data_IF_379967164650
#
_entry.id   IF_379967164650
#
_cell.length_a   1.000
_cell.length_b   1.000
_cell.length_c   1.000
_cell.angle_alpha   90.00
_cell.angle_beta   90.00
_cell.angle_gamma   90.00
#
_symmetry.space_group_name_H-M   'P 1'
#
loop_
_entity.id
_entity.type
_entity.pdbx_description
1 polymer ?
#
# COMPACT_ATOMS: atom_id res chain seq x y z
N UNK A 1 0.75 -7.45 -11.02
CA UNK A 1 1.21 -6.18 -12.00
C UNK A 1 0.03 -5.35 -12.30
N UNK A 2 -0.58 -3.50 -12.03
CA UNK A 2 -1.69 -3.14 -12.59
C UNK A 2 -1.33 -2.99 -14.11
N UNK A 3 -1.56 -4.13 -14.71
CA UNK A 3 -0.71 -3.58 -16.05
C UNK A 3 -1.23 -4.73 -17.42
N UNK A 4 -2.05 -5.47 -16.90
CA UNK A 4 -3.27 -6.47 -17.64
C UNK A 4 -4.36 -6.77 -17.03
N UNK A 5 -5.53 -7.08 -17.92
CA UNK A 5 -6.63 -7.70 -17.08
C UNK A 5 -6.20 -9.34 -16.57
N UNK A 6 -7.13 -9.04 -16.10
CA UNK A 6 -7.69 -10.79 -15.17
C UNK A 6 -8.77 -11.16 -16.08
N UNK A 7 -7.91 -12.71 -17.02
CA UNK A 7 -9.19 -12.71 -18.30
C UNK A 7 -9.61 -12.64 -19.53
N UNK A 8 -8.58 -12.19 -20.12
CA UNK A 8 -8.66 -11.86 -21.57
C UNK A 8 -7.95 -11.43 -22.92
N UNK A 9 -6.75 -10.82 -22.15
CA UNK A 9 -5.66 -10.68 -22.64
C UNK A 9 -4.62 -11.15 -22.89
N UNK A 10 -4.23 -12.12 -23.62
CA UNK A 10 -3.51 -13.68 -24.20
C UNK A 10 -1.88 -13.26 -24.90
N UNK A 11 -2.28 -11.61 -24.85
CA UNK A 11 -0.63 -11.23 -25.36
C UNK A 11 -0.29 -10.06 -25.14
N UNK A 12 0.81 -9.76 -25.46
CA UNK A 12 1.70 -8.21 -25.12
C UNK A 12 1.69 -7.44 -26.33
N UNK A 13 0.70 -8.43 -27.62
CA UNK A 13 0.45 -7.22 -29.05
C UNK A 13 -1.03 -7.34 -29.43
N UNK A 14 -1.82 -7.81 -27.83
CA UNK A 14 -3.49 -8.24 -27.85
C UNK A 14 -4.52 -6.52 -27.87
N UNK A 15 -3.36 -5.61 -27.50
CA UNK A 15 -4.59 -4.40 -27.41
C UNK A 15 -4.78 -4.15 -25.86
N UNK A 16 -4.98 -4.85 -25.04
CA UNK A 16 -5.65 -5.05 -23.86
C UNK A 16 -4.26 -4.48 -22.69
N UNK A 17 -3.69 -3.23 -22.81
CA UNK A 17 -2.58 -3.23 -21.80
C UNK A 17 -3.55 -1.68 -21.71
N UNK A 18 -3.74 -1.67 -20.17
CA UNK A 18 -3.83 -0.35 -19.59
C UNK A 18 -2.92 0.76 -19.74
N UNK A 19 -3.24 2.38 -20.27
CA UNK A 19 -2.73 3.40 -20.39
C UNK A 19 -2.17 3.89 -19.06
N UNK A 20 -2.32 3.60 -17.69
CA UNK A 20 -1.92 3.87 -16.82
C UNK A 20 -2.08 2.71 -15.18
N UNK A 21 -1.29 2.63 -14.34
CA UNK A 21 -1.87 1.96 -13.28
C UNK A 21 -3.21 2.23 -12.51
N UNK A 22 -4.21 1.10 -12.71
CA UNK A 22 -5.47 1.29 -12.24
C UNK A 22 -5.67 1.20 -10.79
N UNK A 23 -6.47 1.20 -10.02
CA UNK A 23 -6.49 1.23 -8.09
C UNK A 23 -6.60 0.22 -8.10
N UNK A 24 -7.50 -0.93 -8.51
CA UNK A 24 -7.31 -2.52 -7.71
C UNK A 24 -6.20 -3.62 -7.90
N UNK A 25 -5.66 -2.66 -9.48
CA UNK A 25 -4.33 -3.20 -9.92
C UNK A 25 -3.62 -3.21 -8.58
N UNK A 26 -3.22 -1.64 -8.09
CA UNK A 26 -2.62 -0.96 -7.21
C UNK A 26 -2.39 -1.72 -6.08
N UNK A 27 -3.44 -2.20 -5.37
CA UNK A 27 -4.37 -3.01 -4.25
C UNK A 27 -3.79 -4.53 -4.38
N UNK A 28 -3.69 -4.80 -5.48
CA UNK A 28 -3.22 -6.29 -5.98
C UNK A 28 -1.60 -6.39 -5.73
N UNK A 29 -1.37 -5.27 -6.41
CA UNK A 29 0.12 -4.83 -5.87
C UNK A 29 0.67 -5.20 -4.27
N UNK A 30 -0.30 -4.33 -3.52
CA UNK A 30 0.19 -4.31 -2.36
C UNK A 30 0.51 -5.53 -1.04
N UNK A 31 -0.95 -6.63 -2.14
CA UNK A 31 -1.19 -8.05 -1.62
C UNK A 31 0.41 -8.70 -1.91
N UNK A 32 1.18 -8.72 -2.87
CA UNK A 32 1.86 -9.26 -3.76
C UNK A 32 3.18 -8.68 -2.69
N UNK A 33 3.62 -7.41 -2.52
CA UNK A 33 4.44 -6.88 -1.63
C UNK A 33 4.02 -7.43 -0.34
N UNK A 34 3.05 -7.87 0.44
CA UNK A 34 3.01 -7.93 1.90
C UNK A 34 3.73 -9.34 2.22
N UNK A 35 2.72 -10.33 0.77
CA UNK A 35 3.58 -11.35 0.46
C UNK A 35 5.35 -11.57 0.68
N UNK A 36 5.44 -10.70 -0.17
CA UNK A 36 7.36 -10.23 -0.25
C UNK A 36 7.49 -10.39 1.33
N UNK A 37 7.21 -9.35 2.15
CA UNK A 37 8.05 -9.03 3.35
C UNK A 37 7.29 -10.37 4.25
N UNK A 38 6.33 -11.38 4.55
CA UNK A 38 5.91 -12.24 4.56
C UNK A 38 6.88 -13.60 4.70
N UNK A 39 8.47 -13.29 3.35
CA UNK A 39 8.60 -14.06 2.98
C UNK A 39 9.74 -13.68 2.76
N UNK A 40 10.33 -12.47 3.86
CA UNK A 40 11.92 -12.10 4.02
C UNK A 40 12.93 -12.62 4.42
N UNK A 41 13.00 -13.71 4.80
CA UNK A 41 13.70 -14.95 5.20
C UNK A 41 14.52 -15.65 3.66
N UNK A 42 13.78 -15.12 2.76
CA UNK A 42 14.24 -15.78 1.27
C UNK A 42 14.35 -14.48 0.00
N UNK A 43 13.04 -13.29 -0.07
CA UNK A 43 12.94 -12.03 -0.59
C UNK A 43 13.63 -10.97 0.26
N UNK A 44 14.99 -10.80 -0.68
CA UNK A 44 15.63 -9.82 0.09
C UNK A 44 15.06 -8.04 -0.26
N UNK A 45 14.33 -8.25 -1.39
CA UNK A 45 13.65 -6.78 -1.82
C UNK A 45 13.00 -6.88 -3.00
N UNK A 46 12.07 -5.59 -3.67
CA UNK A 46 11.09 -5.63 -4.44
C UNK A 46 11.21 -4.27 -5.40
N UNK A 47 11.18 -4.19 -6.62
CA UNK A 47 11.63 -3.17 -7.12
C UNK A 47 10.80 -2.95 -8.18
N UNK A 48 9.76 -1.83 -8.07
CA UNK A 48 8.95 -1.73 -8.95
C UNK A 48 9.53 -0.85 -11.00
N UNK A 49 9.07 -1.43 -11.58
CA UNK A 49 9.06 -1.41 -12.89
C UNK A 49 8.33 -1.00 -13.87
N UNK A 50 8.65 -0.19 -15.34
CA UNK A 50 9.14 0.61 -14.99
C UNK A 50 8.94 1.73 -14.20
N UNK A 51 10.00 3.09 -13.93
CA UNK A 51 9.53 3.97 -12.92
C UNK A 51 8.98 5.08 -13.65
N UNK A 52 9.54 5.53 -14.80
CA UNK A 52 9.53 6.72 -15.71
C UNK A 52 9.21 6.70 -16.95
N UNK A 53 7.96 7.41 -16.78
CA UNK A 53 7.29 7.63 -18.21
C UNK A 53 7.52 9.18 -19.10
N UNK A 54 7.90 9.37 -19.47
CA UNK A 54 7.32 10.80 -20.98
C UNK A 54 5.97 10.48 -21.48
N UNK A 55 5.14 11.10 -21.02
CA UNK A 55 3.61 11.57 -22.27
C UNK A 55 3.72 11.35 -23.52
N UNK A 56 5.00 12.64 -23.89
CA UNK A 56 5.47 12.42 -25.51
C UNK A 56 5.81 11.46 -26.04
N UNK A 57 6.57 10.23 -25.51
CA UNK A 57 6.85 8.99 -26.00
C UNK A 57 7.56 8.39 -24.83
N UNK A 58 6.92 6.88 -25.20
CA UNK A 58 7.19 6.01 -24.26
C UNK A 58 6.75 4.48 -24.98
N UNK A 59 7.33 3.80 -23.99
CA UNK A 59 7.88 2.11 -24.84
C UNK A 59 6.82 1.35 -23.74
N UNK A 60 6.35 1.49 -22.71
CA UNK A 60 5.39 0.97 -21.68
C UNK A 60 4.72 1.55 -21.61
N UNK A 61 3.58 0.89 -20.91
CA UNK A 61 1.99 2.04 -20.08
C UNK A 61 2.56 2.17 -19.00
N UNK A 62 2.45 1.24 -18.23
CA UNK A 62 2.21 1.10 -17.00
C UNK A 62 3.51 1.33 -16.20
N UNK A 63 3.78 2.46 -15.11
CA UNK A 63 4.83 3.15 -14.73
C UNK A 63 4.65 3.80 -13.87
N UNK A 64 5.42 3.71 -13.03
CA UNK A 64 4.97 4.45 -11.52
C UNK A 64 4.88 5.85 -11.32
N UNK A 65 5.27 6.76 -12.29
CA UNK A 65 5.69 8.26 -12.58
C UNK A 65 5.86 8.69 -14.12
N UNK A 66 4.73 9.45 -14.28
CA UNK A 66 4.14 10.05 -15.44
C UNK A 66 4.77 11.50 -15.65
N UNK A 67 5.38 11.83 -16.51
CA UNK A 67 5.95 13.04 -16.37
C UNK A 67 5.93 13.60 -18.14
N UNK A 68 6.01 15.02 -18.62
CA UNK A 68 6.00 15.80 -19.48
C UNK A 68 6.98 17.20 -19.71
N UNK A 69 7.14 17.72 -20.17
CA UNK A 69 7.75 18.86 -20.73
C UNK A 69 6.93 20.39 -19.71
N UNK A 70 5.85 20.22 -20.14
CA UNK A 70 4.93 21.11 -18.88
C UNK A 70 4.78 20.12 -17.46
N UNK A 71 5.74 20.67 -16.20
CA UNK A 71 5.48 20.34 -15.25
C UNK A 71 4.39 20.13 -14.71
N UNK A 72 3.00 20.31 -14.80
CA UNK A 72 1.91 20.46 -14.52
C UNK A 72 1.47 18.95 -14.65
N UNK A 73 1.87 18.85 -16.01
CA UNK A 73 1.68 16.89 -16.13
C UNK A 73 2.62 15.85 -15.16
N UNK A 74 3.06 16.08 -14.45
CA UNK A 74 3.68 15.05 -13.32
C UNK A 74 2.74 14.72 -12.39
N UNK A 75 2.62 13.13 -12.92
CA UNK A 75 1.79 12.50 -12.19
C UNK A 75 1.91 11.28 -11.66
N UNK A 76 1.69 11.26 -10.31
CA UNK A 76 2.40 9.64 -9.63
C UNK A 76 1.06 9.44 -9.81
N UNK A 77 1.05 7.58 -10.47
CA UNK A 77 0.18 6.69 -10.60
C UNK A 77 -0.21 5.98 -9.30
N UNK A 78 -1.86 5.13 -9.32
CA UNK A 78 -1.88 4.70 -8.09
C UNK A 78 -1.24 3.72 -7.46
N UNK A 79 -0.06 3.21 -8.12
CA UNK A 79 1.15 2.42 -7.61
C UNK A 79 2.17 3.08 -6.57
N UNK A 80 2.48 4.38 -7.59
CA UNK A 80 3.04 5.30 -6.47
C UNK A 80 2.88 5.35 -4.82
N UNK A 81 1.65 5.55 -4.87
CA UNK A 81 0.81 5.61 -3.26
C UNK A 81 1.29 4.32 -2.51
N UNK A 82 0.93 3.10 -3.00
CA UNK A 82 0.79 2.08 -2.59
C UNK A 82 2.78 2.04 -1.92
N UNK A 83 3.53 2.24 -3.44
CA UNK A 83 4.77 1.40 -3.06
C UNK A 83 5.33 2.88 -1.82
N UNK A 84 5.32 3.51 -2.00
CA UNK A 84 5.51 5.08 -0.90
C UNK A 84 5.10 4.64 -0.08
N UNK A 85 3.56 4.36 0.42
CA UNK A 85 3.11 4.08 2.12
C UNK A 85 3.89 2.83 2.13
N UNK A 86 4.27 1.58 1.76
CA UNK A 86 4.99 0.18 1.81
C UNK A 86 6.39 0.53 2.63
N UNK A 87 7.29 1.42 1.29
CA UNK A 87 8.32 1.88 1.78
C UNK A 87 8.51 2.68 3.05
N UNK A 88 7.88 3.38 3.21
CA UNK A 88 8.37 4.60 4.33
C UNK A 88 8.31 3.42 5.81
N UNK A 89 7.64 2.74 5.90
CA UNK A 89 7.11 1.59 6.71
C UNK A 89 8.03 0.66 6.65
N UNK A 90 9.45 1.04 7.05
CA UNK A 90 10.53 -0.83 6.59
C UNK A 90 10.48 -1.72 8.11
N UNK A 91 10.39 -2.88 8.06
CA UNK A 91 10.76 -3.83 9.17
C UNK A 91 11.89 -4.72 9.78
N UNK A 92 12.74 -4.48 10.54
CA UNK A 92 13.58 -5.36 10.37
C UNK A 92 13.53 -6.20 10.56
N UNK A 93 12.98 -7.29 11.18
CA UNK A 93 12.03 -8.35 11.67
C UNK A 93 10.80 -7.96 11.38
N UNK A 94 10.66 -9.55 10.59
CA UNK A 94 8.80 -10.16 10.38
C UNK A 94 8.37 -10.90 11.74
N UNK A 95 7.19 -10.06 12.46
CA UNK A 95 6.51 -11.26 13.58
C UNK A 95 5.51 -11.90 13.15
N UNK A 96 5.73 -13.04 13.59
CA UNK A 96 4.36 -14.28 13.50
C UNK A 96 3.00 -13.97 13.58
N UNK A 97 2.84 -14.36 13.40
CA UNK A 97 1.30 -14.15 13.07
C UNK A 97 -0.14 -15.08 13.18
N UNK A 98 -1.35 -15.34 13.79
CA UNK A 98 -1.97 -16.24 14.01
C UNK A 98 -3.14 -16.31 13.46
N UNK A 99 -3.69 -15.42 12.69
CA UNK A 99 -5.09 -14.99 11.46
C UNK A 99 -4.98 -15.92 10.45
N UNK A 100 -5.64 -15.91 10.19
CA UNK A 100 -5.86 -16.63 8.67
C UNK A 100 -6.08 -15.08 7.63
N UNK A 101 -5.52 -15.69 6.42
CA UNK A 101 -5.11 -14.67 5.27
C UNK A 101 -6.55 -15.18 4.89
N UNK A 102 -6.94 -13.36 4.10
CA UNK A 102 -8.40 -13.28 3.36
C UNK A 102 -9.44 -13.09 4.46
N UNK A 103 -10.39 -12.06 3.89
CA UNK A 103 -10.51 -11.17 2.72
C UNK A 103 -9.07 -10.02 3.29
N UNK A 104 -8.67 -9.95 4.19
CA UNK A 104 -7.22 -9.44 4.89
C UNK A 104 -6.48 -10.28 4.46
N UNK A 105 -5.15 -9.24 3.46
CA UNK A 105 -4.20 -9.61 3.58
C UNK A 105 -2.93 -8.74 4.37
N UNK A 106 -2.56 -9.47 5.05
CA UNK A 106 -1.14 -8.92 5.64
C UNK A 106 0.00 -9.07 6.05
N UNK A 107 0.80 -8.33 6.89
CA UNK A 107 2.30 -8.56 7.70
C UNK A 107 2.73 -7.81 8.72
N UNK A 108 3.38 -8.81 10.16
CA UNK A 108 3.49 -7.68 11.36
C UNK A 108 5.19 -7.95 11.37
N UNK A 109 5.70 -6.52 11.67
CA UNK A 109 6.84 -6.80 12.25
C UNK A 109 7.22 -6.14 13.08
N UNK A 110 8.77 -5.92 13.62
CA UNK A 110 8.93 -4.55 14.05
C UNK A 110 10.42 -4.19 13.52
N UNK A 111 10.30 -2.33 13.66
CA UNK A 111 11.59 -1.67 13.40
C UNK A 111 12.50 -1.39 14.30
N UNK A 112 13.64 -2.38 14.52
CA UNK A 112 14.86 -2.18 15.49
C UNK A 112 15.63 -0.31 15.59
N UNK A 113 15.24 0.25 14.53
CA UNK A 113 15.79 2.04 14.76
C UNK A 113 15.10 2.55 15.41
N UNK A 114 13.05 2.04 15.21
CA UNK A 114 12.44 2.73 15.83
C UNK A 114 11.83 2.24 16.87
N UNK A 115 12.33 1.12 17.32
CA UNK A 115 11.65 0.66 18.38
C UNK A 115 9.44 0.49 17.93
N UNK A 116 9.19 0.56 16.90
CA UNK A 116 8.08 0.93 16.52
C UNK A 116 7.41 -0.70 16.39
N UNK A 117 6.09 -1.05 16.30
CA UNK A 117 5.62 -2.49 15.99
C UNK A 117 4.91 -1.72 14.29
N UNK A 118 4.98 -2.62 13.23
CA UNK A 118 4.51 -2.39 12.12
C UNK A 118 3.32 -3.25 11.88
N UNK A 119 2.34 -3.10 11.27
CA UNK A 119 1.99 -3.91 10.92
C UNK A 119 1.18 -3.41 9.08
N UNK A 120 1.16 -4.27 8.50
CA UNK A 120 0.39 -3.96 6.75
C UNK A 120 -0.44 -5.01 5.98
N UNK A 121 -1.23 -4.46 5.39
CA UNK A 121 -2.40 -4.77 5.10
C UNK A 121 -3.22 -4.29 3.94
N UNK A 122 -3.41 -5.22 2.94
CA UNK A 122 -4.30 -4.90 2.08
C UNK A 122 -5.83 -5.70 2.04
N UNK A 123 -6.58 -4.84 1.76
CA UNK A 123 -8.32 -5.38 1.37
C UNK A 123 -8.62 -5.82 -0.35
N UNK A 124 -8.29 -6.61 -0.81
CA UNK A 124 -8.45 -6.70 -2.01
C UNK A 124 -10.23 -6.88 -2.52
N UNK A 125 -10.80 -7.95 -1.91
CA UNK A 125 -12.05 -8.25 -2.22
C UNK A 125 -12.88 -8.96 -0.91
N UNK A 126 -13.60 -8.18 -0.32
CA UNK A 126 -14.19 -8.57 0.94
C UNK A 126 -15.93 -9.06 0.50
N UNK A 127 -16.17 -9.75 0.93
CA UNK A 127 -18.00 -10.37 1.00
C UNK A 127 -18.77 -8.97 0.92
N UNK A 128 -19.51 -8.92 -0.31
CA UNK A 128 -20.21 -7.79 -0.63
C UNK A 128 -20.04 -6.72 -0.73
N UNK A 129 -18.78 -6.15 -0.97
CA UNK A 129 -17.56 -4.92 -1.08
C UNK A 129 -17.57 -4.66 0.86
N UNK A 130 -18.16 -5.14 1.94
CA UNK A 130 -17.89 -4.48 3.44
C UNK A 130 -16.73 -4.35 3.71
N UNK A 131 -17.08 -3.38 4.38
CA UNK A 131 -16.00 -3.24 5.41
C UNK A 131 -15.76 -4.28 6.33
N UNK A 132 -13.95 -4.53 6.68
CA UNK A 132 -13.11 -5.88 7.14
C UNK A 132 -12.99 -4.77 8.41
N UNK A 133 -13.49 -5.74 9.52
CA UNK A 133 -12.55 -5.32 10.96
C UNK A 133 -11.65 -5.90 11.56
N UNK A 134 -10.77 -4.72 11.70
CA UNK A 134 -9.37 -5.76 12.25
C UNK A 134 -9.16 -5.46 13.71
N UNK A 135 -8.72 -6.45 14.05
CA UNK A 135 -8.43 -5.97 15.79
C UNK A 135 -7.08 -7.53 15.74
N UNK A 136 -5.83 -6.31 16.39
CA UNK A 136 -4.61 -6.86 16.66
C UNK A 136 -3.90 -6.23 17.80
N UNK A 137 -2.91 -7.50 18.56
CA UNK A 137 -2.42 -6.74 19.44
C UNK A 137 -1.12 -7.26 18.95
N UNK A 138 -0.16 -6.57 19.97
CA UNK A 138 1.56 -6.83 19.83
C UNK A 138 2.18 -7.06 21.11
N UNK A 139 2.62 -8.55 21.34
CA UNK A 139 3.46 -8.65 22.68
C UNK A 139 4.14 -7.10 23.32
N UNK A 140 3.87 -6.93 23.95
CA UNK A 140 4.64 -6.16 24.86
C UNK A 140 4.03 -4.58 24.38
N UNK A 141 2.54 -4.56 23.77
CA UNK A 141 2.02 -3.49 23.95
C UNK A 141 1.32 -3.49 25.14
N UNK A 142 1.01 -2.64 25.46
CA UNK A 142 0.65 -1.81 26.51
C UNK A 142 -1.00 -1.02 25.96
N UNK A 143 -1.69 -1.07 27.54
CA UNK A 143 -2.83 -0.40 26.82
C UNK A 143 -3.03 1.46 27.31
N UNK A 144 -3.39 1.90 25.84
CA UNK A 144 -3.13 3.17 25.73
C UNK A 144 -2.16 3.35 24.73
N UNK A 145 -1.62 2.69 24.35
CA UNK A 145 -0.25 3.00 23.03
C UNK A 145 -0.74 3.67 21.94
N UNK A 146 -0.21 4.63 21.45
CA UNK A 146 -0.75 4.94 20.28
C UNK A 146 -0.11 5.06 19.00
N UNK A 147 -1.01 4.71 17.82
CA UNK A 147 -0.37 4.19 16.44
C UNK A 147 -1.04 5.08 15.47
N UNK A 148 -0.01 5.34 14.51
CA UNK A 148 -0.81 6.19 13.58
C UNK A 148 -1.22 4.95 12.53
N UNK A 149 -2.19 5.12 12.08
CA UNK A 149 -3.00 4.35 11.09
C UNK A 149 -3.06 4.94 9.56
N UNK A 150 -2.47 4.40 8.64
CA UNK A 150 -2.63 5.53 7.12
C UNK A 150 -3.36 4.32 6.46
N UNK A 151 -4.30 4.71 6.06
CA UNK A 151 -5.24 3.90 4.82
C UNK A 151 -5.24 4.94 3.32
N UNK A 152 -4.97 3.61 2.68
CA UNK A 152 -5.17 4.02 0.84
C UNK A 152 -6.52 3.67 0.37
N UNK A 153 -7.15 4.70 -0.12
CA UNK A 153 -8.29 4.23 -0.18
C UNK A 153 -8.54 4.61 -2.08
N UNK A 154 -9.64 4.14 -2.43
CA UNK A 154 -10.11 4.78 -4.23
C UNK A 154 -11.38 4.40 -4.53
N UNK A 155 -11.62 4.69 -5.68
CA UNK A 155 -13.37 4.43 -5.79
C UNK A 155 -13.83 3.46 -6.06
N UNK A 156 -14.77 3.18 -6.13
CA UNK A 156 -15.33 1.57 -6.11
C UNK A 156 -15.21 0.98 -7.67
N UNK A 157 -14.81 1.52 -8.30
CA UNK A 157 -14.83 1.28 -10.16
C UNK A 157 -13.15 0.83 -9.76
N UNK A 158 -12.92 0.03 -9.53
CA UNK A 158 -11.11 -0.59 -9.42
C UNK A 158 -10.43 -0.36 -10.23
N UNK A 159 -10.94 0.13 -11.97
CA UNK A 159 -9.90 0.34 -12.93
C UNK A 159 -9.68 1.75 -12.96
N UNK A 160 -10.36 2.88 -12.24
CA UNK A 160 -10.05 4.08 -11.93
C UNK A 160 -8.35 4.28 -12.29
N UNK A 161 -8.23 5.60 -12.29
CA UNK A 161 -6.93 5.80 -12.77
C UNK A 161 -6.31 7.22 -12.48
N UNK A 162 -5.22 7.24 -11.92
CA UNK A 162 -4.59 8.85 -12.33
C UNK A 162 -4.41 9.25 -13.66
N UNK A 163 -4.78 10.69 -13.72
CA UNK A 163 -4.68 10.51 -15.75
C UNK A 163 -3.72 12.22 -15.55
N UNK A 164 -2.43 12.01 -16.35
CA UNK A 164 -1.94 13.14 -16.26
C UNK A 164 -2.45 14.36 -17.57
N UNK A 165 -3.27 14.18 -18.16
CA UNK A 165 -4.08 14.73 -18.50
C UNK A 165 -5.03 15.88 -18.43
N UNK A 166 -6.13 14.93 -17.43
CA UNK A 166 -6.64 15.74 -16.91
C UNK A 166 -6.37 16.33 -15.22
N UNK A 167 -5.59 15.77 -14.71
CA UNK A 167 -5.05 16.20 -13.41
C UNK A 167 -5.74 15.32 -12.62
N UNK A 168 -6.39 14.43 -12.51
CA UNK A 168 -7.54 13.17 -11.89
C UNK A 168 -6.70 12.52 -11.16
N UNK A 169 -6.99 12.56 -9.83
CA UNK A 169 -6.32 11.89 -8.80
C UNK A 169 -7.27 11.22 -8.54
N UNK A 170 -7.12 9.29 -8.16
CA UNK A 170 -8.88 8.98 -7.74
C UNK A 170 -7.83 8.44 -6.23
N UNK A 171 -6.96 8.55 -5.59
CA UNK A 171 -6.35 8.08 -4.47
C UNK A 171 -6.05 8.69 -2.97
N UNK A 172 -7.00 8.20 -2.16
CA UNK A 172 -7.49 9.05 -0.99
C UNK A 172 -6.51 8.49 0.27
N UNK A 173 -5.28 9.36 0.84
CA UNK A 173 -4.76 9.09 1.91
C UNK A 173 -5.55 9.78 3.45
N UNK A 174 -5.74 8.68 4.18
CA UNK A 174 -6.43 9.50 5.37
C UNK A 174 -4.99 8.93 6.77
N UNK A 175 -4.93 9.72 7.62
CA UNK A 175 -4.02 9.27 8.56
C UNK A 175 -4.96 9.56 10.00
N UNK A 176 -4.74 8.54 10.70
CA UNK A 176 -5.53 8.89 12.23
C UNK A 176 -5.01 8.22 13.24
N UNK A 177 -4.67 8.54 14.17
CA UNK A 177 -4.08 7.86 15.67
C UNK A 177 -5.30 7.00 16.27
N UNK A 178 -4.77 5.63 16.16
CA UNK A 178 -5.49 5.04 17.39
C UNK A 178 -4.84 4.30 18.07
N UNK A 179 -5.48 3.94 19.32
CA UNK A 179 -5.56 3.90 20.82
C UNK A 179 -5.14 2.28 21.02
N UNK A 180 -4.09 2.02 21.91
CA UNK A 180 -4.54 0.41 22.21
C UNK A 180 -5.64 0.62 23.24
N UNK A 181 -6.43 -0.62 23.58
CA UNK A 181 -7.43 -0.63 24.19
C UNK A 181 -7.12 -1.33 25.69
N UNK A 182 -7.72 -1.78 26.59
CA UNK A 182 -7.35 -2.36 27.90
C UNK A 182 -5.97 -3.68 27.72
N UNK A 183 -6.50 -4.20 26.92
CA UNK A 183 -5.85 -5.39 26.74
C UNK A 183 -5.03 -5.02 25.61
N UNK A 184 -4.25 -4.03 24.84
CA UNK A 184 -3.12 -3.71 24.42
C UNK A 184 -3.43 -4.11 22.59
N UNK A 185 -4.59 -3.81 22.38
CA UNK A 185 -5.22 -4.25 20.95
C UNK A 185 -4.97 -2.78 20.59
N UNK A 186 -5.29 -2.74 19.30
CA UNK A 186 -5.69 -1.74 17.93
C UNK A 186 -6.67 -2.38 17.20
N UNK A 187 -8.47 -1.56 17.36
CA UNK A 187 -9.48 -1.76 16.74
C UNK A 187 -9.63 -0.95 15.40
N UNK A 188 -9.76 -1.12 14.22
CA UNK A 188 -10.24 -0.17 13.37
C UNK A 188 -10.83 -0.85 12.11
N UNK A 189 -11.71 -0.49 11.22
CA UNK A 189 -12.09 -0.99 10.41
C UNK A 189 -11.19 -0.69 8.89
N UNK A 190 -11.16 -1.72 7.69
CA UNK A 190 -10.52 -1.04 6.47
C UNK A 190 -11.07 -1.46 5.23
N UNK A 191 -11.87 -0.55 4.58
CA UNK A 191 -12.96 -0.94 3.17
C UNK A 191 -12.52 -1.62 2.27
N UNK A 192 -13.36 -2.04 1.97
CA UNK A 192 -12.65 -2.74 0.30
C UNK A 192 -12.18 -2.08 -0.83
N UNK A 193 -11.13 -3.12 -1.41
CA UNK A 193 -10.05 -2.15 -1.59
C UNK A 193 -8.99 -1.11 -1.60
N UNK A 194 -8.80 -1.52 -0.69
CA UNK A 194 -7.56 -0.48 0.06
C UNK A 194 -6.21 -0.98 1.17
N UNK A 195 -5.42 -0.16 1.49
CA UNK A 195 -4.04 -0.71 1.82
C UNK A 195 -4.03 -0.09 2.86
N UNK A 196 -3.93 -0.47 3.89
CA UNK A 196 -3.31 -0.07 5.26
C UNK A 196 -1.85 -0.20 6.27
N UNK A 197 -1.27 0.96 6.49
CA UNK A 197 -0.27 0.77 7.60
C UNK A 197 -0.59 1.25 9.19
N UNK A 198 -0.45 0.49 9.62
CA UNK A 198 -0.04 0.73 11.27
C UNK A 198 1.18 0.89 11.84
N UNK A 199 1.57 2.06 12.42
CA UNK A 199 3.05 1.92 13.03
C UNK A 199 2.74 2.91 14.46
N UNK A 200 3.28 1.85 15.34
CA UNK A 200 3.42 2.55 16.45
C UNK A 200 4.29 3.65 16.83
N UNK A 201 5.33 4.08 16.07
CA UNK A 201 6.44 5.25 16.04
C UNK A 201 6.84 4.85 17.50
N UNK A 202 7.78 3.98 17.75
CA UNK A 202 8.59 4.05 18.80
C UNK A 202 9.26 5.62 19.56
N UNK A 203 9.63 5.97 20.71
CA UNK A 203 9.74 6.92 21.18
C UNK A 203 10.97 7.61 20.30
N UNK A 204 10.71 8.17 19.39
CA UNK A 204 11.19 9.16 18.49
C UNK A 204 12.09 10.11 19.25
N UNK A 205 13.28 9.91 19.46
CA UNK A 205 13.91 11.00 19.84
C UNK A 205 13.85 12.26 18.95
N UNK A 206 13.94 13.51 19.03
CA UNK A 206 13.15 14.18 18.19
C UNK A 206 14.85 14.57 17.35
N UNK A 207 15.02 13.79 16.58
CA UNK A 207 16.25 14.35 15.38
C UNK A 207 15.61 15.35 14.36
N UNK A 208 15.80 16.57 14.74
CA UNK A 208 15.24 17.57 13.99
C UNK A 208 15.81 17.26 12.45
N UNK A 209 15.39 16.85 11.29
CA UNK A 209 16.02 16.67 9.88
C UNK A 209 15.80 18.08 9.34
N UNK A 210 16.67 18.91 9.12
CA UNK A 210 17.33 19.84 8.29
C UNK A 210 17.26 19.16 7.01
N UNK A 211 16.35 19.56 6.12
CA UNK A 211 17.09 19.95 4.79
C UNK A 211 15.33 20.85 4.40
#
# INVERSE_FOLDING_TARGET
MASTFPNGGTGWGSGVLRPFPWWGGAVGEAVALISYERNADRIIGALYAPILRNMNRWQWSITMLQFAADSAMTTRSTSWYVWELMAAHPMTETLPASADIGPLYYVAGRNDKTKGHVFKAAVYNSTDGADVPVRLTFDGVAAGTTAELTVLTGPEDPYAVNDPFTGVNVVSTTKTTVKADRSGAFSFSLPNLSVAVLDTKGKRKAARQWW
#
